data_IF_053384709504
#
_entry.id   IF_053384709504
#
_cell.length_a   1.000
_cell.length_b   1.000
_cell.length_c   1.000
_cell.angle_alpha   90.00
_cell.angle_beta   90.00
_cell.angle_gamma   90.00
#
_symmetry.space_group_name_H-M   'P 1'
#
loop_
_entity.id
_entity.type
_entity.pdbx_description
1 polymer ?
#
# COMPACT_ATOMS: atom_id res chain seq x y z
N UNK A 1 25.77 -48.59 -23.60
CA UNK A 1 24.39 -48.97 -23.19
C UNK A 1 24.51 -48.26 -21.64
N UNK A 2 25.60 -47.72 -20.83
CA UNK A 2 25.54 -47.26 -19.91
C UNK A 2 25.79 -45.65 -19.79
N UNK A 3 25.87 -45.13 -21.13
CA UNK A 3 25.44 -43.56 -21.10
C UNK A 3 24.14 -43.33 -21.71
N UNK A 4 23.04 -44.40 -21.77
CA UNK A 4 21.73 -43.65 -21.95
C UNK A 4 21.00 -43.55 -20.66
N UNK A 5 21.39 -44.40 -19.49
CA UNK A 5 20.69 -44.58 -18.18
C UNK A 5 21.58 -43.38 -17.61
N UNK A 6 22.99 -42.73 -17.52
CA UNK A 6 23.63 -41.60 -17.00
C UNK A 6 22.37 -40.24 -17.78
N UNK A 7 22.29 -40.07 -18.96
CA UNK A 7 21.54 -39.31 -19.76
C UNK A 7 19.92 -38.63 -19.15
N UNK A 8 19.25 -40.16 -19.12
CA UNK A 8 17.84 -40.12 -18.48
C UNK A 8 18.01 -39.48 -17.24
N UNK A 9 18.82 -40.20 -16.00
CA UNK A 9 18.93 -39.54 -14.63
C UNK A 9 19.43 -38.02 -14.45
N UNK A 10 20.49 -37.66 -15.52
CA UNK A 10 20.51 -36.23 -15.98
C UNK A 10 19.42 -35.41 -16.31
N UNK A 11 18.82 -35.55 -17.02
CA UNK A 11 17.57 -35.03 -18.18
C UNK A 11 16.71 -34.86 -16.16
N UNK A 12 16.40 -36.36 -15.94
CA UNK A 12 15.43 -36.34 -14.43
C UNK A 12 15.92 -35.05 -13.48
N UNK A 13 17.03 -35.26 -13.56
CA UNK A 13 17.56 -34.13 -12.13
C UNK A 13 17.67 -32.88 -12.97
N UNK A 14 17.31 -32.47 -13.58
CA UNK A 14 17.66 -30.95 -14.51
C UNK A 14 16.18 -30.52 -14.61
N UNK A 15 15.44 -31.26 -14.86
CA UNK A 15 13.97 -31.24 -14.86
C UNK A 15 13.08 -31.21 -13.12
N UNK A 16 14.00 -31.80 -12.17
CA UNK A 16 13.31 -31.61 -10.89
C UNK A 16 14.06 -30.29 -10.28
N UNK A 17 15.35 -29.90 -10.49
CA UNK A 17 15.89 -28.62 -9.98
C UNK A 17 15.10 -27.54 -10.57
N UNK A 18 14.65 -27.65 -12.42
CA UNK A 18 13.96 -26.31 -12.65
C UNK A 18 12.41 -26.40 -11.97
N UNK A 19 12.25 -27.58 -11.80
CA UNK A 19 10.62 -27.41 -11.16
C UNK A 19 10.64 -26.63 -9.65
N UNK A 20 12.11 -27.35 -9.13
CA UNK A 20 12.38 -26.65 -7.79
C UNK A 20 12.64 -25.15 -7.59
N UNK A 21 13.23 -24.72 -8.35
CA UNK A 21 13.69 -23.30 -9.01
C UNK A 21 12.39 -22.34 -9.17
N UNK A 22 11.12 -22.79 -9.93
CA UNK A 22 10.01 -22.37 -10.39
C UNK A 22 9.31 -22.46 -9.14
N UNK A 23 9.39 -23.20 -8.05
CA UNK A 23 8.46 -23.68 -6.80
C UNK A 23 8.87 -22.36 -5.71
N UNK A 24 10.16 -22.39 -5.92
CA UNK A 24 10.73 -21.53 -5.15
C UNK A 24 10.86 -19.78 -5.15
N UNK A 25 10.82 -19.84 -6.25
CA UNK A 25 10.78 -18.25 -7.07
C UNK A 25 9.11 -17.88 -6.65
N UNK A 26 7.98 -18.57 -6.91
CA UNK A 26 6.99 -18.36 -6.82
C UNK A 26 6.17 -18.08 -4.92
N UNK A 27 6.92 -19.43 -4.14
CA UNK A 27 6.91 -19.14 -3.15
C UNK A 27 7.51 -18.18 -2.31
N UNK A 28 8.29 -17.29 -2.76
CA UNK A 28 8.83 -16.40 -2.58
C UNK A 28 8.16 -14.75 -2.63
N UNK A 29 7.12 -15.06 -3.64
CA UNK A 29 6.36 -14.20 -4.40
C UNK A 29 5.35 -14.30 -3.29
N UNK A 30 4.87 -15.44 -2.70
CA UNK A 30 3.47 -15.90 -1.62
C UNK A 30 3.83 -15.06 -0.57
N UNK A 31 5.10 -15.07 -0.50
CA UNK A 31 5.65 -14.43 1.42
C UNK A 31 5.44 -13.34 1.34
N UNK A 32 5.92 -12.31 -0.10
CA UNK A 32 6.04 -11.07 0.17
C UNK A 32 4.64 -10.26 0.43
N UNK A 33 3.75 -10.95 0.45
CA UNK A 33 1.87 -10.30 0.63
C UNK A 33 1.42 -10.66 2.04
N UNK A 34 2.46 -11.14 3.25
CA UNK A 34 1.93 -11.29 4.31
C UNK A 34 2.75 -9.96 5.38
N UNK A 35 2.78 -8.79 4.61
CA UNK A 35 3.70 -8.08 5.55
C UNK A 35 2.75 -6.17 4.95
N UNK A 36 1.57 -6.60 4.89
CA UNK A 36 0.10 -5.42 4.70
C UNK A 36 0.12 -5.45 6.04
N UNK A 37 0.09 -4.01 7.04
CA UNK A 37 -0.35 -4.20 8.26
C UNK A 37 -2.10 -4.21 7.68
N UNK A 38 -2.39 -5.02 8.42
CA UNK A 38 -4.10 -5.31 8.59
C UNK A 38 -4.63 -4.16 9.08
N UNK A 39 -4.46 -2.78 9.10
CA UNK A 39 -5.60 -1.84 9.28
C UNK A 39 -6.87 -2.08 8.46
N UNK A 40 -7.34 -2.07 9.50
CA UNK A 40 -8.90 -2.24 8.76
C UNK A 40 -8.75 -0.70 7.67
N UNK A 41 -9.86 -1.23 6.22
CA UNK A 41 -10.16 -0.15 5.44
C UNK A 41 -9.18 -0.07 4.88
N UNK A 42 -8.95 -0.86 3.75
CA UNK A 42 -9.25 -0.60 1.82
C UNK A 42 -8.83 -1.33 0.94
N UNK A 43 -9.59 -2.46 0.81
CA UNK A 43 -9.77 -3.06 -0.35
C UNK A 43 -9.52 -2.45 -1.53
N UNK A 44 -8.67 -2.24 -2.37
CA UNK A 44 -8.33 -1.62 -3.76
C UNK A 44 -9.00 -2.40 -4.69
N UNK A 45 -10.78 -2.89 -4.20
CA UNK A 45 -11.51 -3.30 -5.50
C UNK A 45 -11.87 -2.16 -6.23
N UNK A 46 -11.57 -1.81 -7.35
CA UNK A 46 -11.65 -0.57 -8.62
C UNK A 46 -13.30 0.12 -8.32
N UNK A 47 -13.68 0.13 -7.94
CA UNK A 47 -14.80 1.20 -7.20
C UNK A 47 -14.02 2.12 -6.59
N UNK A 48 -12.90 2.18 -5.15
CA UNK A 48 -12.87 3.13 -4.57
C UNK A 48 -11.70 4.47 -4.97
N UNK A 49 -11.55 4.75 -6.54
CA UNK A 49 -10.93 5.75 -6.74
C UNK A 49 -12.26 6.97 -6.99
N UNK A 50 -13.16 6.84 -7.17
CA UNK A 50 -14.11 7.84 -6.95
C UNK A 50 -14.78 8.53 -5.67
N UNK A 51 -14.41 7.93 -5.15
CA UNK A 51 -15.08 8.29 -3.77
C UNK A 51 -14.26 10.12 -2.78
N UNK A 52 -12.96 9.73 -3.65
CA UNK A 52 -11.88 11.15 -3.38
C UNK A 52 -12.31 12.33 -4.77
N UNK A 53 -13.40 11.57 -5.91
CA UNK A 53 -13.34 12.29 -6.61
C UNK A 53 -15.16 13.44 -6.45
N UNK A 54 -15.99 12.36 -6.01
CA UNK A 54 -17.13 12.98 -5.30
C UNK A 54 -16.97 13.80 -4.02
N UNK A 55 -16.55 13.32 -3.15
CA UNK A 55 -16.28 14.00 -1.59
C UNK A 55 -15.60 15.70 -2.14
N UNK A 56 -16.84 16.37 -2.45
CA UNK A 56 -16.74 17.42 -1.96
C UNK A 56 -16.13 18.56 -0.86
N UNK A 57 -15.76 17.39 0.00
CA UNK A 57 -14.89 17.99 1.12
C UNK A 57 -13.40 17.04 1.68
N UNK A 58 -12.32 17.65 1.35
CA UNK A 58 -11.10 17.38 1.48
C UNK A 58 -10.66 16.11 2.94
N UNK A 59 -9.96 15.17 2.30
CA UNK A 59 -10.02 14.63 3.52
C UNK A 59 -8.66 14.96 4.58
N UNK A 60 -7.88 16.32 4.15
CA UNK A 60 -7.08 16.79 5.44
C UNK A 60 -7.37 18.32 5.07
N UNK A 61 -7.59 19.18 6.09
CA UNK A 61 -7.04 20.67 5.87
C UNK A 61 -6.55 21.53 6.78
N UNK A 62 -5.50 21.74 6.37
CA UNK A 62 -3.93 22.93 6.94
C UNK A 62 -4.33 24.24 6.94
N UNK A 63 -4.69 24.42 8.12
CA UNK A 63 -5.21 26.09 8.41
C UNK A 63 -4.38 27.13 8.19
N UNK A 64 -4.53 28.20 8.16
CA UNK A 64 -3.63 28.89 7.37
C UNK A 64 -2.12 29.51 8.62
N UNK A 65 -2.64 29.00 9.87
CA UNK A 65 -1.99 28.88 10.93
C UNK A 65 -0.32 27.48 10.31
N UNK A 66 -1.01 27.08 9.49
CA UNK A 66 -0.80 25.58 9.38
C UNK A 66 -0.59 24.38 10.15
N UNK A 67 -1.64 24.58 10.91
CA UNK A 67 -2.13 23.18 11.51
C UNK A 67 -2.90 22.01 10.50
N UNK A 68 -2.76 20.93 10.30
CA UNK A 68 -3.36 19.59 9.85
C UNK A 68 -4.48 19.60 10.41
N UNK A 69 -5.55 19.10 10.47
CA UNK A 69 -7.14 18.94 10.54
C UNK A 69 -7.53 17.70 9.71
N UNK A 70 -7.56 16.31 10.20
CA UNK A 70 -8.02 15.54 9.65
C UNK A 70 -9.24 15.33 9.54
N UNK A 71 -10.34 14.91 8.62
CA UNK A 71 -12.27 14.52 8.65
C UNK A 71 -12.21 13.49 9.16
N UNK A 72 -13.14 13.45 10.24
CA UNK A 72 -13.85 12.97 11.17
C UNK A 72 -12.79 12.75 12.68
N UNK A 73 -11.65 13.20 12.45
CA UNK A 73 -10.77 12.89 13.59
C UNK A 73 -10.50 14.38 14.45
N UNK A 74 -10.68 15.58 13.76
CA UNK A 74 -10.73 17.21 14.58
C UNK A 74 -12.09 17.37 14.33
N UNK A 75 -11.87 18.05 15.59
CA UNK A 75 -13.47 18.48 15.65
C UNK A 75 -12.92 20.53 14.99
N UNK A 76 -12.00 20.82 14.63
CA UNK A 76 -11.65 22.20 14.35
C UNK A 76 -11.77 22.06 12.43
N UNK A 77 -11.84 20.63 11.97
CA UNK A 77 -12.04 20.42 10.74
C UNK A 77 -13.40 21.22 9.56
N UNK A 78 -14.31 21.10 10.52
CA UNK A 78 -15.74 21.98 9.73
C UNK A 78 -15.51 23.21 10.57
N UNK A 79 -14.43 24.02 11.29
CA UNK A 79 -14.48 25.29 11.50
C UNK A 79 -13.08 25.84 10.59
N UNK A 80 -12.62 25.35 10.03
CA UNK A 80 -11.09 25.45 9.08
C UNK A 80 -11.72 25.97 8.03
N UNK A 81 -12.46 27.38 7.51
CA UNK A 81 -13.08 27.86 6.28
C UNK A 81 -11.96 28.42 5.43
N UNK A 82 -10.48 28.72 5.99
CA UNK A 82 -9.11 29.24 5.30
C UNK A 82 -8.00 28.07 5.25
N UNK A 83 -8.31 27.13 4.37
CA UNK A 83 -7.70 26.46 4.60
C UNK A 83 -6.96 25.73 3.02
N UNK A 84 -5.75 25.10 3.20
CA UNK A 84 -5.25 23.96 1.97
C UNK A 84 -5.60 22.40 2.50
N UNK A 85 -6.04 22.03 1.15
CA UNK A 85 -6.41 20.63 0.96
C UNK A 85 -5.78 19.55 1.03
N UNK A 86 -5.18 18.77 1.40
CA UNK A 86 -4.50 17.71 1.43
C UNK A 86 -5.36 16.17 1.39
N UNK A 87 -4.93 15.26 0.62
CA UNK A 87 -5.75 13.78 0.29
C UNK A 87 -5.10 13.19 1.25
N UNK A 88 -3.85 13.35 2.34
CA UNK A 88 -3.38 12.46 3.50
C UNK A 88 -2.93 13.55 4.20
N UNK A 89 -3.02 12.99 5.63
CA UNK A 89 -2.23 13.87 6.89
C UNK A 89 -0.56 14.06 6.61
N UNK A 90 -0.11 12.73 5.87
CA UNK A 90 1.19 12.60 5.45
C UNK A 90 1.97 13.56 4.25
N UNK A 91 0.45 13.93 3.42
CA UNK A 91 1.18 15.28 2.76
C UNK A 91 1.10 16.28 3.37
N UNK A 92 -0.05 16.63 3.79
CA UNK A 92 0.11 17.86 4.93
C UNK A 92 1.10 18.46 5.69
N UNK A 93 1.81 17.41 6.54
CA UNK A 93 3.11 17.12 7.22
C UNK A 93 4.57 17.36 6.49
N UNK A 94 4.54 16.92 5.19
CA UNK A 94 5.56 17.26 4.23
C UNK A 94 5.10 18.02 3.68
N UNK A 95 4.31 19.01 3.42
CA UNK A 95 4.02 20.23 3.03
C UNK A 95 4.70 21.40 4.46
N UNK A 96 5.20 21.01 5.28
CA UNK A 96 5.59 21.91 6.64
C UNK A 96 4.42 22.34 7.56
N UNK A 97 3.04 21.41 7.60
CA UNK A 97 2.18 21.52 8.36
C UNK A 97 2.32 20.51 9.61
N UNK A 98 1.56 21.03 11.09
CA UNK A 98 2.02 20.26 12.02
C UNK A 98 0.38 20.01 12.46
N UNK A 99 0.72 18.69 13.61
CA UNK A 99 -0.61 18.22 14.25
C UNK A 99 -0.41 19.30 15.44
N UNK A 100 -2.12 19.16 15.87
CA UNK A 100 -2.31 20.44 16.84
C UNK A 100 -2.05 19.35 18.00
N UNK A 101 -1.07 21.02 18.87
CA UNK A 101 -1.26 19.95 20.23
C UNK A 101 -2.37 19.77 20.82
N UNK A 102 -2.25 18.48 22.05
CA UNK A 102 -3.37 17.76 22.62
C UNK A 102 -3.39 18.87 23.89
#
# INVERSE_FOLDING_TARGET
>A
MKDKINYLTFGVVVLILIVLVIFYQDWKSSRNFLSQPTSATQEKTSAGILDNIFSTSPRVKKSSTGICHEKDVSLHYNRTQNYTSYNSVRECLDSGGRLPLR
#
